data_IF_460310905799
#
_entry.id   IF_460310905799
#
_cell.length_a   1.000
_cell.length_b   1.000
_cell.length_c   1.000
_cell.angle_alpha   90.00
_cell.angle_beta   90.00
_cell.angle_gamma   90.00
#
_symmetry.space_group_name_H-M   'P 1'
#
loop_
_entity.id
_entity.type
_entity.pdbx_description
1 polymer ?
#
# COMPACT_ATOMS: atom_id res chain seq x y z
N UNK A 1 10.01 -1.20 -10.65
CA UNK A 1 9.08 -0.33 -10.00
C UNK A 1 9.82 0.88 -10.91
N UNK A 2 8.98 1.95 -11.49
CA UNK A 2 9.68 3.15 -12.20
C UNK A 2 9.55 3.96 -10.90
N UNK A 3 11.06 5.26 -11.50
CA UNK A 3 10.87 5.92 -10.34
C UNK A 3 9.58 7.10 -10.34
N UNK A 4 9.02 7.84 -9.44
CA UNK A 4 8.35 9.04 -10.11
C UNK A 4 8.85 10.43 -11.14
N UNK A 5 10.42 10.09 -11.40
CA UNK A 5 10.50 10.91 -12.23
C UNK A 5 10.26 10.46 -13.83
N UNK A 6 9.65 9.55 -13.90
CA UNK A 6 8.91 8.81 -15.51
C UNK A 6 8.18 9.99 -15.74
N UNK A 7 7.32 10.77 -15.00
CA UNK A 7 6.40 11.67 -15.41
C UNK A 7 7.22 12.77 -15.72
N UNK A 8 8.27 12.75 -15.73
CA UNK A 8 9.58 14.42 -16.58
C UNK A 8 10.09 13.51 -17.87
N UNK A 9 10.22 12.17 -17.94
CA UNK A 9 10.13 11.92 -19.15
C UNK A 9 9.55 12.47 -20.52
N UNK A 10 10.29 12.39 -21.64
CA UNK A 10 9.97 13.59 -22.77
C UNK A 10 9.56 12.12 -23.82
N UNK A 11 9.86 11.20 -23.58
CA UNK A 11 8.96 10.00 -24.52
C UNK A 11 7.59 9.44 -23.47
N UNK A 12 7.84 9.23 -22.39
CA UNK A 12 6.63 9.55 -21.18
C UNK A 12 5.52 10.25 -21.97
N UNK A 13 5.67 11.70 -21.79
CA UNK A 13 4.80 12.42 -21.99
C UNK A 13 4.46 12.61 -23.32
N UNK A 14 5.08 12.41 -24.31
CA UNK A 14 4.77 12.37 -25.63
C UNK A 14 3.68 10.96 -25.84
N UNK A 15 3.93 9.79 -25.28
CA UNK A 15 2.93 8.72 -25.31
C UNK A 15 2.10 8.81 -24.67
N UNK A 16 1.25 9.78 -23.41
CA UNK A 16 0.43 10.19 -22.44
C UNK A 16 -0.38 11.05 -23.47
N UNK A 17 0.34 12.03 -24.18
CA UNK A 17 -0.04 13.00 -24.83
C UNK A 17 -1.13 11.98 -26.21
N UNK A 18 -0.31 11.07 -27.03
CA UNK A 18 -0.99 10.37 -27.89
C UNK A 18 -2.40 9.60 -27.53
N UNK A 19 -1.90 9.13 -26.00
CA UNK A 19 -3.21 8.29 -25.83
C UNK A 19 -4.24 9.08 -25.40
N UNK A 20 -3.79 10.45 -24.47
CA UNK A 20 -5.55 11.77 -24.22
C UNK A 20 -4.74 12.70 -24.22
N UNK A 21 -4.67 13.88 -25.47
CA UNK A 21 -4.27 15.21 -25.51
C UNK A 21 -4.58 16.37 -23.98
N UNK A 22 -5.86 15.67 -23.45
CA UNK A 22 -6.03 16.49 -22.28
C UNK A 22 -6.00 16.13 -20.95
N UNK A 23 -5.04 15.28 -20.71
CA UNK A 23 -4.93 14.45 -19.67
C UNK A 23 -3.43 15.49 -19.35
N UNK A 24 -3.21 16.13 -18.95
CA UNK A 24 -2.38 16.99 -17.78
C UNK A 24 -1.24 15.74 -16.77
N UNK A 25 -0.12 15.56 -16.93
CA UNK A 25 0.35 14.60 -16.53
C UNK A 25 0.68 15.40 -15.13
N UNK A 26 0.45 14.74 -13.74
CA UNK A 26 1.34 15.64 -12.19
C UNK A 26 2.54 15.32 -12.70
N UNK A 27 3.25 16.32 -12.13
CA UNK A 27 4.75 16.69 -11.33
C UNK A 27 4.99 15.73 -10.73
N UNK A 28 6.30 15.52 -10.09
CA UNK A 28 6.67 14.35 -9.07
C UNK A 28 6.48 14.52 -8.30
N UNK A 29 6.24 15.73 -7.68
CA UNK A 29 5.89 16.31 -6.26
C UNK A 29 4.02 16.50 -6.04
N UNK A 30 3.44 16.17 -7.22
CA UNK A 30 2.08 16.03 -6.74
C UNK A 30 2.08 14.68 -6.48
N UNK A 31 2.65 13.94 -7.38
CA UNK A 31 2.19 12.55 -7.05
C UNK A 31 3.21 12.13 -5.71
N UNK A 32 3.98 12.63 -5.53
CA UNK A 32 4.75 11.70 -4.05
C UNK A 32 4.30 13.00 -2.92
N UNK A 33 3.44 14.06 -2.70
CA UNK A 33 3.25 14.56 -1.51
C UNK A 33 2.25 14.64 -1.63
N UNK A 34 1.03 14.59 -2.37
CA UNK A 34 -0.35 14.45 -2.25
C UNK A 34 -1.17 13.67 -3.06
N UNK A 35 -0.69 13.30 -4.13
CA UNK A 35 -1.35 11.95 -4.80
C UNK A 35 -1.29 10.57 -3.80
N UNK A 36 -0.13 10.33 -3.62
CA UNK A 36 -0.30 8.97 -3.04
C UNK A 36 -0.78 9.11 -1.84
N UNK A 37 -0.14 10.19 -0.50
CA UNK A 37 -0.81 10.42 0.40
C UNK A 37 -2.20 10.56 0.81
N UNK A 38 -2.65 10.79 0.25
CA UNK A 38 -4.39 11.00 -0.33
C UNK A 38 -5.08 9.78 -0.42
N UNK A 39 -4.34 8.82 -1.16
CA UNK A 39 -4.66 7.41 -1.75
C UNK A 39 -4.52 6.60 -0.88
N UNK A 40 -3.51 6.71 -0.19
CA UNK A 40 -3.10 5.91 1.30
C UNK A 40 -4.43 6.09 2.51
N UNK A 41 -4.64 7.68 2.97
CA UNK A 41 -5.43 7.77 3.31
C UNK A 41 -7.10 7.64 3.42
N UNK A 42 -7.27 7.76 2.50
CA UNK A 42 -8.37 7.00 1.56
C UNK A 42 -8.86 5.39 2.00
N UNK A 43 -7.61 4.73 1.69
CA UNK A 43 -7.96 3.48 1.59
C UNK A 43 -7.26 2.74 3.07
N UNK A 44 -6.82 3.56 4.55
CA UNK A 44 -6.82 3.37 5.70
C UNK A 44 -8.25 3.76 6.33
N UNK A 45 -9.03 4.60 5.91
CA UNK A 45 -10.02 5.28 6.16
C UNK A 45 -11.21 3.64 5.76
N UNK A 46 -10.90 3.61 4.57
CA UNK A 46 -11.87 2.21 3.51
C UNK A 46 -11.87 0.79 4.22
N UNK A 47 -10.32 0.52 5.09
CA UNK A 47 -9.64 -0.32 5.66
C UNK A 47 -10.57 -0.06 7.18
N UNK A 48 -10.80 1.08 7.73
CA UNK A 48 -11.12 1.24 9.17
C UNK A 48 -12.47 0.79 9.23
N UNK A 49 -13.11 1.81 8.29
CA UNK A 49 -14.70 1.02 8.13
C UNK A 49 -15.19 -0.28 8.28
N UNK A 50 -14.06 -1.21 7.13
CA UNK A 50 -14.90 -2.21 7.13
C UNK A 50 -14.43 -3.00 8.30
N UNK A 51 -13.17 -3.06 9.11
CA UNK A 51 -12.90 -3.32 10.23
C UNK A 51 -13.73 -3.38 11.18
N UNK A 52 -14.02 -1.76 11.34
CA UNK A 52 -15.65 -1.31 12.64
C UNK A 52 -16.72 -2.04 12.38
N UNK A 53 -16.92 -2.26 11.13
CA UNK A 53 -18.61 -2.53 10.68
C UNK A 53 -18.97 -4.17 10.42
N UNK A 54 -17.34 -4.67 9.85
CA UNK A 54 -17.96 -6.24 9.88
C UNK A 54 -16.86 -7.29 10.32
N UNK A 55 -15.91 -6.64 11.15
CA UNK A 55 -14.90 -7.71 11.78
C UNK A 55 -16.00 -8.16 13.33
N UNK A 56 -15.99 -9.44 13.67
CA UNK A 56 -16.81 -10.40 15.01
C UNK A 56 -15.53 -11.00 15.53
N UNK A 57 -14.95 -11.11 14.58
CA UNK A 57 -13.91 -12.56 14.81
C UNK A 57 -12.70 -12.40 13.78
N UNK A 58 -11.56 -12.79 14.09
CA UNK A 58 -10.46 -12.59 13.34
C UNK A 58 -9.46 -13.33 13.79
N UNK A 59 -8.66 -14.04 12.95
CA UNK A 59 -7.09 -14.57 13.33
C UNK A 59 -6.28 -13.56 12.58
N UNK A 60 -5.12 -13.18 13.22
CA UNK A 60 -3.60 -12.49 13.07
C UNK A 60 -2.82 -13.85 12.22
N UNK A 61 -1.75 -13.32 10.95
CA UNK A 61 -0.83 -13.48 10.73
C UNK A 61 0.32 -12.77 11.10
N UNK A 62 1.16 -13.38 10.77
CA UNK A 62 2.80 -12.33 11.15
C UNK A 62 3.78 -13.30 10.27
N UNK A 63 3.77 -11.97 9.26
CA UNK A 63 5.60 -12.71 7.84
C UNK A 63 6.26 -11.92 8.63
N UNK A 64 7.44 -12.68 8.61
CA UNK A 64 9.00 -11.88 8.81
C UNK A 64 9.93 -12.18 7.46
N UNK A 65 11.07 -11.30 6.92
CA UNK A 65 11.33 -11.80 6.52
C UNK A 65 12.86 -10.70 6.19
N UNK A 66 13.79 -11.01 5.88
CA UNK A 66 15.02 -10.50 5.61
C UNK A 66 15.26 -9.90 3.87
N UNK A 67 15.36 -8.95 3.86
CA UNK A 67 15.63 -8.33 2.43
C UNK A 67 16.94 -8.94 2.01
N UNK A 68 16.83 -8.69 0.29
CA UNK A 68 18.56 -8.69 -0.28
C UNK A 68 19.21 -8.11 0.27
N UNK A 69 18.81 -6.71 0.79
CA UNK A 69 19.47 -5.79 1.43
C UNK A 69 19.38 -5.89 2.52
N UNK A 70 20.01 -6.92 3.21
CA UNK A 70 19.66 -6.99 4.90
C UNK A 70 19.16 -6.48 5.53
N UNK A 71 18.02 -6.28 5.20
CA UNK A 71 16.73 -5.23 6.21
C UNK A 71 15.87 -6.00 6.75
N UNK A 72 15.20 -6.26 7.76
CA UNK A 72 14.62 -7.26 8.02
C UNK A 72 12.79 -6.27 8.48
N UNK A 73 12.24 -7.27 7.78
CA UNK A 73 10.54 -6.84 7.76
C UNK A 73 9.95 -7.81 8.61
N UNK A 74 8.89 -6.52 9.29
CA UNK A 74 7.43 -7.52 9.53
C UNK A 74 6.47 -7.19 8.88
N UNK A 75 5.28 -8.63 8.06
CA UNK A 75 4.22 -7.79 7.73
C UNK A 75 3.15 -8.67 8.82
N UNK A 76 1.76 -8.13 9.50
CA UNK A 76 0.71 -8.04 9.90
C UNK A 76 -0.30 -8.01 9.29
N UNK A 77 -1.05 -9.20 9.12
CA UNK A 77 -2.26 -9.90 7.92
C UNK A 77 -3.47 -10.04 9.18
N UNK A 78 -4.71 -9.47 8.50
CA UNK A 78 -5.65 -10.00 9.73
C UNK A 78 -6.81 -10.48 8.73
N UNK A 79 -7.44 -11.37 9.46
CA UNK A 79 -8.17 -12.46 8.26
C UNK A 79 -9.28 -12.21 9.49
N UNK A 80 -10.59 -12.47 8.26
CA UNK A 80 -11.46 -12.67 9.11
C UNK A 80 -12.98 -12.65 8.14
N UNK A 81 -13.97 -13.26 8.89
CA UNK A 81 -15.28 -13.65 7.36
C UNK A 81 -16.39 -12.53 8.33
N UNK A 82 -16.66 -12.10 6.70
CA UNK A 82 -17.79 -11.11 7.02
C UNK A 82 -19.23 -11.69 7.51
N UNK A 83 -20.00 -10.88 7.39
CA UNK A 83 -21.67 -11.33 7.93
C UNK A 83 -22.04 -12.29 6.42
N UNK A 84 -21.36 -12.21 5.32
CA UNK A 84 -21.79 -12.78 4.13
C UNK A 84 -21.02 -14.01 3.88
N UNK A 85 -19.90 -14.30 4.55
CA UNK A 85 -19.28 -15.90 4.77
C UNK A 85 -18.15 -16.08 3.76
N UNK A 86 -17.54 -14.20 3.50
CA UNK A 86 -16.26 -13.98 2.51
C UNK A 86 -15.30 -14.10 3.68
N UNK A 87 -14.68 -14.33 3.37
CA UNK A 87 -12.93 -14.42 3.63
C UNK A 87 -12.35 -12.82 3.43
N UNK A 88 -12.39 -12.26 4.59
CA UNK A 88 -11.34 -10.82 4.17
C UNK A 88 -9.65 -11.07 4.53
N UNK A 89 -9.03 -10.96 3.76
CA UNK A 89 -7.69 -10.30 4.20
C UNK A 89 -7.00 -9.40 4.25
N UNK A 90 -6.52 -8.57 5.21
CA UNK A 90 -6.22 -7.61 4.88
C UNK A 90 -4.53 -7.47 5.54
N UNK A 91 -3.95 -6.38 4.90
CA UNK A 91 -2.68 -6.33 5.35
C UNK A 91 -2.85 -4.89 6.54
N UNK A 92 -2.64 -5.10 8.13
CA UNK A 92 -2.88 -4.42 8.59
C UNK A 92 -1.10 -3.40 8.42
N UNK A 93 0.11 -3.46 8.61
CA UNK A 93 1.00 -3.05 9.27
C UNK A 93 2.44 -3.91 8.24
N UNK A 94 3.10 -2.69 7.19
CA UNK A 94 4.30 -3.64 7.10
C UNK A 94 5.69 -2.70 6.97
N UNK A 95 6.28 -3.04 8.28
CA UNK A 95 7.77 -1.91 8.52
C UNK A 95 8.65 -2.72 8.30
N UNK A 96 9.93 -1.95 8.03
CA UNK A 96 11.65 -2.51 8.70
C UNK A 96 11.50 -2.52 10.18
N UNK A 97 12.25 -3.49 10.95
CA UNK A 97 12.79 -3.24 12.10
C UNK A 97 14.02 -3.81 11.97
N UNK A 98 15.07 -3.31 13.00
CA UNK A 98 16.25 -3.60 13.84
C UNK A 98 16.58 -4.28 15.10
N UNK A 99 15.25 -5.07 15.44
CA UNK A 99 15.65 -5.89 16.33
C UNK A 99 15.73 -7.29 16.14
N UNK A 100 16.60 -7.59 17.16
CA UNK A 100 16.94 -9.29 17.05
C UNK A 100 15.67 -9.86 16.61
N UNK A 101 15.09 -11.48 16.25
CA UNK A 101 14.45 -12.23 16.20
C UNK A 101 14.07 -12.77 17.58
N UNK A 102 13.76 -12.12 18.33
CA UNK A 102 13.58 -12.53 20.00
C UNK A 102 12.33 -12.20 20.13
N UNK A 103 11.43 -13.81 20.70
CA UNK A 103 10.14 -13.52 21.41
C UNK A 103 10.50 -13.02 23.26
N UNK A 104 10.57 -11.61 23.27
CA UNK A 104 10.17 -11.61 24.86
C UNK A 104 8.75 -10.84 25.24
#
# INVERSE_FOLDING_TARGET
LQPFSVVDDVGFKEFVNLLNPGYKIPNRHAISKTLIPAAYEKCFNEVKEIINNDLEMACMTTDCWTSRNTESYIAITVHFLNSNFVLKSILLSCHSFNESHTSE
#
